data_IF_915541469205
#
_entry.id   IF_915541469205
#
_cell.length_a   1.000
_cell.length_b   1.000
_cell.length_c   1.000
_cell.angle_alpha   90.00
_cell.angle_beta   90.00
_cell.angle_gamma   90.00
#
_symmetry.space_group_name_H-M   'P 1'
#
loop_
_entity.id
_entity.type
_entity.pdbx_description
1 polymer ?
#
# COMPACT_ATOMS: atom_id res chain seq x y z
N UNK A 1 -14.81 -25.66 -12.17
CA UNK A 1 -12.58 -25.10 -12.33
C UNK A 1 -12.74 -24.67 -11.32
N UNK A 2 -12.03 -25.41 -10.32
CA UNK A 2 -11.46 -25.15 -9.22
C UNK A 2 -10.85 -23.42 -9.15
N UNK A 3 -10.87 -22.75 -7.92
CA UNK A 3 -9.90 -21.43 -7.54
C UNK A 3 -9.20 -22.30 -6.72
N UNK A 4 -7.94 -21.86 -7.42
CA UNK A 4 -6.41 -21.95 -6.34
C UNK A 4 -6.52 -21.08 -5.16
N UNK A 5 -6.06 -21.23 -4.34
CA UNK A 5 -5.78 -20.15 -3.48
C UNK A 5 -4.46 -20.00 -2.72
N UNK A 6 -4.19 -18.72 -3.34
CA UNK A 6 -2.44 -18.44 -2.37
C UNK A 6 -3.05 -17.71 -1.31
N UNK A 7 -2.01 -17.97 -0.12
CA UNK A 7 -2.08 -17.60 0.52
C UNK A 7 -0.68 -16.85 1.24
N UNK A 8 -0.10 -15.81 1.61
CA UNK A 8 1.32 -14.86 1.46
C UNK A 8 0.73 -14.53 3.07
N UNK A 9 1.86 -14.81 3.96
CA UNK A 9 0.94 -13.59 5.65
C UNK A 9 3.11 -13.92 5.45
N UNK A 10 3.16 -12.59 5.65
CA UNK A 10 4.87 -12.35 6.42
C UNK A 10 4.62 -11.48 7.44
N UNK A 11 5.72 -11.89 8.34
CA UNK A 11 5.55 -10.93 9.83
C UNK A 11 6.96 -10.30 10.14
N UNK A 12 6.93 -8.67 10.05
CA UNK A 12 8.21 -8.10 10.22
C UNK A 12 8.50 -7.43 11.95
N UNK A 13 9.52 -7.43 11.98
CA UNK A 13 9.44 -6.86 13.44
C UNK A 13 10.49 -5.75 13.69
N UNK A 14 10.02 -4.30 13.55
CA UNK A 14 10.29 -3.03 13.58
C UNK A 14 10.55 -2.58 14.84
N UNK A 15 11.69 -1.94 15.39
CA UNK A 15 11.97 -1.29 16.59
C UNK A 15 10.92 0.30 16.55
N UNK A 16 10.13 0.37 15.80
CA UNK A 16 9.49 2.08 15.74
C UNK A 16 8.27 1.55 16.48
N UNK A 17 7.86 2.56 17.34
CA UNK A 17 6.63 2.63 17.83
C UNK A 17 5.46 1.76 16.92
N UNK A 18 4.42 1.14 17.48
CA UNK A 18 3.30 0.86 16.52
C UNK A 18 2.11 1.69 16.02
N UNK A 19 2.09 2.88 16.69
CA UNK A 19 1.13 3.84 16.32
C UNK A 19 2.00 4.69 15.43
N UNK A 20 3.08 5.27 15.20
CA UNK A 20 4.49 5.53 14.23
C UNK A 20 3.92 4.70 13.21
N UNK A 21 4.10 3.63 13.15
CA UNK A 21 4.01 2.56 11.78
C UNK A 21 2.69 2.74 11.07
N UNK A 22 1.58 2.78 12.10
CA UNK A 22 0.35 2.38 11.67
C UNK A 22 -0.07 3.83 10.44
N UNK A 23 0.43 5.12 11.20
CA UNK A 23 -0.05 5.96 10.66
C UNK A 23 1.12 6.06 9.41
N UNK A 24 2.30 5.92 8.79
CA UNK A 24 2.57 5.44 7.34
C UNK A 24 2.18 4.85 6.76
N UNK A 25 1.35 3.49 7.31
CA UNK A 25 0.72 2.61 5.95
C UNK A 25 -0.87 2.74 6.19
N UNK A 26 -1.14 4.03 7.00
CA UNK A 26 -2.76 4.40 6.29
C UNK A 26 -2.35 5.52 5.68
N UNK A 27 -1.61 5.90 5.84
CA UNK A 27 -1.42 7.12 5.03
C UNK A 27 -0.90 7.27 3.00
N UNK A 28 -1.70 6.58 2.40
CA UNK A 28 -2.02 6.09 1.53
C UNK A 28 -0.97 6.65 0.33
N UNK A 29 -1.50 8.40 0.43
CA UNK A 29 -0.82 9.36 -0.30
C UNK A 29 0.75 9.25 0.06
N UNK A 30 0.60 9.26 0.99
CA UNK A 30 2.42 9.66 1.33
C UNK A 30 3.52 8.15 1.01
N UNK A 31 2.70 6.90 0.51
CA UNK A 31 3.75 6.22 0.56
C UNK A 31 4.31 6.15 -1.04
N UNK A 32 4.50 6.98 -1.74
CA UNK A 32 5.62 7.28 -2.64
C UNK A 32 6.83 7.68 -1.97
N UNK A 33 6.83 8.64 -1.05
CA UNK A 33 8.09 8.99 -0.10
C UNK A 33 8.82 8.43 0.07
N UNK A 34 8.51 6.98 1.03
CA UNK A 34 9.28 6.04 1.77
C UNK A 34 9.17 5.02 1.07
N UNK A 35 8.07 4.32 0.56
CA UNK A 35 8.21 3.59 -0.95
C UNK A 35 8.85 3.64 -2.05
N UNK A 36 9.81 2.91 -2.16
CA UNK A 36 10.30 3.44 -3.63
C UNK A 36 9.78 2.61 -4.60
N UNK A 37 9.13 1.43 -4.79
CA UNK A 37 8.32 0.46 -5.37
C UNK A 37 7.09 0.87 -5.94
N UNK A 38 6.54 2.35 -5.04
CA UNK A 38 4.99 3.22 -5.64
C UNK A 38 5.67 4.40 -5.77
N UNK A 39 5.32 3.92 -7.36
CA UNK A 39 5.74 5.45 -8.06
C UNK A 39 4.90 7.19 -8.33
N UNK A 40 3.58 6.89 -7.74
CA UNK A 40 2.70 7.81 -7.88
C UNK A 40 0.93 7.26 -7.54
N UNK A 41 0.58 7.89 -6.60
CA UNK A 41 -0.95 7.28 -6.51
C UNK A 41 -2.00 9.03 -6.68
N UNK A 42 -2.66 8.45 -7.25
CA UNK A 42 -4.12 8.86 -7.73
C UNK A 42 -5.43 9.14 -7.08
N UNK A 43 -6.10 9.61 -6.24
CA UNK A 43 -7.16 9.74 -5.66
C UNK A 43 -8.17 9.73 -6.38
N UNK A 44 -9.16 8.58 -6.18
CA UNK A 44 -10.04 8.48 -7.01
C UNK A 44 -11.25 8.90 -6.56
N UNK A 45 -11.79 8.58 -5.19
CA UNK A 45 -12.62 8.63 -4.41
C UNK A 45 -12.16 9.00 -2.97
N UNK A 46 -12.66 9.65 -2.11
CA UNK A 46 -11.98 9.99 -0.52
C UNK A 46 -13.34 8.92 0.16
N UNK A 47 -12.29 8.64 1.20
CA UNK A 47 -13.76 7.57 1.96
C UNK A 47 -14.11 8.46 2.88
N UNK A 48 -14.47 7.67 4.26
CA UNK A 48 -15.06 8.26 5.21
C UNK A 48 -13.77 8.93 6.25
N UNK A 49 -14.42 9.62 7.36
CA UNK A 49 -13.38 10.28 8.36
C UNK A 49 -12.13 9.39 8.76
N UNK A 50 -12.40 8.33 8.93
CA UNK A 50 -11.40 6.86 9.09
C UNK A 50 -10.93 6.35 7.72
N UNK A 51 -10.99 6.85 6.71
CA UNK A 51 -10.45 6.60 5.53
C UNK A 51 -11.10 5.31 4.71
N UNK A 52 -12.08 4.77 5.62
CA UNK A 52 -12.75 3.02 4.99
C UNK A 52 -13.64 4.15 3.56
N UNK A 53 -13.63 3.26 2.15
CA UNK A 53 -14.26 3.45 0.89
C UNK A 53 -13.59 4.26 0.38
N UNK A 54 -12.37 4.47 0.26
CA UNK A 54 -11.51 5.54 -0.03
C UNK A 54 -11.06 4.82 -1.23
N UNK A 55 -11.02 5.07 -2.87
CA UNK A 55 -9.79 4.28 -3.67
C UNK A 55 -9.05 5.47 -4.39
N UNK A 56 -8.23 4.28 -4.56
CA UNK A 56 -7.23 5.19 -5.12
C UNK A 56 -5.89 4.46 -6.04
N UNK A 57 -6.16 4.89 -7.37
CA UNK A 57 -4.96 4.30 -8.61
C UNK A 57 -3.69 4.31 -8.18
N UNK A 58 -2.69 3.24 -8.13
CA UNK A 58 -1.64 3.39 -7.99
C UNK A 58 -0.74 2.99 -8.95
N UNK A 59 0.39 3.90 -9.15
CA UNK A 59 1.30 3.59 -10.37
C UNK A 59 2.46 2.69 -9.82
N UNK A 60 3.00 1.42 -9.84
CA UNK A 60 4.13 1.03 -9.41
C UNK A 60 5.67 0.57 -10.57
N UNK A 61 6.27 0.72 -9.62
CA UNK A 61 7.42 0.45 -10.56
C UNK A 61 7.52 -1.24 -9.59
N UNK A 62 8.10 -2.42 -10.43
CA UNK A 62 8.68 -3.55 -10.26
C UNK A 62 10.12 -3.94 -11.25
N UNK A 63 10.54 -4.97 -10.57
CA UNK A 63 11.27 -5.26 -11.74
C UNK A 63 11.08 -6.13 -12.21
N UNK A 64 9.81 -6.20 -12.84
CA UNK A 64 9.92 -6.71 -14.44
C UNK A 64 10.31 -5.77 -15.72
N UNK A 65 10.99 -6.11 -15.64
CA UNK A 65 11.69 -5.36 -17.01
C UNK A 65 10.84 -5.23 -18.46
N UNK A 66 10.11 -4.26 -18.45
CA UNK A 66 10.21 -4.02 -19.97
C UNK A 66 11.51 -3.53 -20.84
N UNK A 67 12.35 -4.96 -21.70
CA UNK A 67 12.54 -4.76 -22.64
C UNK A 67 12.25 -3.79 -23.91
#
# INVERSE_FOLDING_TARGET
MAITRFNLATLWRLEQPLDRVWDLIVDVEGWPDWWPAVKSITVLERGFADGIGAAHCLTWRTALLGH
#
